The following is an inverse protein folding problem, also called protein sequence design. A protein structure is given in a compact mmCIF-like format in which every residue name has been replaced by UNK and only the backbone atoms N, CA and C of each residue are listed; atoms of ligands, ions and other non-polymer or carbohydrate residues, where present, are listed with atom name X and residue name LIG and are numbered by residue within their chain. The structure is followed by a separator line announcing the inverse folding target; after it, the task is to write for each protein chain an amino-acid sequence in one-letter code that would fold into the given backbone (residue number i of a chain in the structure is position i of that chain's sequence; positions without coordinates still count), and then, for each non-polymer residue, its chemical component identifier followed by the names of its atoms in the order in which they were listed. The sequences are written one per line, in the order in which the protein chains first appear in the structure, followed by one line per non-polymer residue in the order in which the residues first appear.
data_IF_276490128832
#
_entry.id   IF_276490128832
#
_cell.length_a   1.000
_cell.length_b   1.000
_cell.length_c   1.000
_cell.angle_alpha   90.00
_cell.angle_beta   90.00
_cell.angle_gamma   90.00
#
_symmetry.space_group_name_H-M   'P 1'
#
loop_
_entity.id
_entity.type
_entity.pdbx_description
1 polymer ?
#
# COMPACT_ATOMS: atom_id res chain seq x y z
N UNK A 1 -4.66 2.34 -7.53
CA UNK A 1 -5.39 4.06 -7.32
C UNK A 1 -5.53 4.32 -8.76
N UNK A 2 -4.01 4.02 -9.37
CA UNK A 2 -3.74 4.89 -10.73
C UNK A 2 -4.50 4.48 -11.55
N UNK A 3 -4.88 3.17 -11.94
CA UNK A 3 -5.76 2.54 -12.80
C UNK A 3 -7.52 3.32 -12.40
N UNK A 4 -7.97 3.17 -11.30
CA UNK A 4 -9.09 3.54 -10.57
C UNK A 4 -9.60 5.12 -11.08
N UNK A 5 -8.42 6.01 -11.24
CA UNK A 5 -8.74 7.23 -11.20
C UNK A 5 -8.70 7.26 -12.78
N UNK A 6 -7.56 6.70 -14.01
CA UNK A 6 -7.70 6.66 -15.05
C UNK A 6 -9.45 6.03 -15.85
N UNK A 7 -9.88 5.37 -14.90
CA UNK A 7 -10.98 4.43 -15.80
C UNK A 7 -12.15 5.64 -15.59
N UNK A 8 -12.25 6.20 -13.98
CA UNK A 8 -12.97 7.06 -13.46
C UNK A 8 -13.13 8.53 -14.30
N UNK A 9 -11.78 9.08 -14.54
CA UNK A 9 -11.94 10.21 -15.86
C UNK A 9 -11.81 9.79 -16.85
N UNK A 10 -11.98 8.76 -18.15
CA UNK A 10 -12.47 8.24 -19.28
C UNK A 10 -13.51 7.72 -19.20
N UNK A 11 -14.24 7.72 -17.97
CA UNK A 11 -15.82 7.38 -18.07
C UNK A 11 -16.55 9.17 -18.07
N UNK A 12 -16.01 9.83 -17.09
CA UNK A 12 -16.42 11.19 -17.30
C UNK A 12 -16.95 11.70 -18.49
N UNK A 13 -15.73 11.15 -19.19
CA UNK A 13 -15.35 12.53 -20.53
C UNK A 13 -16.58 11.83 -21.67
N UNK A 14 -17.07 10.53 -21.54
CA UNK A 14 -17.68 9.72 -23.02
C UNK A 14 -18.99 9.88 -22.11
N UNK A 15 -20.23 10.21 -22.91
CA UNK A 15 -20.96 9.67 -23.15
C UNK A 15 -21.44 8.21 -23.39
N UNK A 16 -21.12 7.67 -22.64
CA UNK A 16 -21.29 5.71 -22.44
C UNK A 16 -22.91 5.01 -22.54
N UNK A 17 -23.09 5.05 -23.38
CA UNK A 17 -24.75 4.33 -23.73
C UNK A 17 -25.13 2.97 -22.62
N UNK A 18 -24.34 3.12 -21.83
CA UNK A 18 -24.16 1.90 -20.87
C UNK A 18 -23.31 2.59 -19.31
N UNK A 19 -24.11 2.02 -18.20
CA UNK A 19 -23.39 2.24 -17.13
C UNK A 19 -22.17 1.43 -16.88
N UNK A 20 -21.19 1.68 -16.46
CA UNK A 20 -19.65 0.40 -16.71
C UNK A 20 -19.79 0.78 -14.56
N UNK A 21 -19.56 -0.69 -14.32
CA UNK A 21 -19.75 -0.57 -12.72
C UNK A 21 -18.38 -1.31 -12.68
N UNK A 22 -17.94 -0.91 -11.50
CA UNK A 22 -16.68 -1.26 -11.20
C UNK A 22 -16.64 -1.60 -10.10
N UNK A 23 -15.97 -3.16 -9.73
CA UNK A 23 -15.53 -3.52 -8.87
C UNK A 23 -13.81 -3.84 -8.18
N UNK A 24 -13.67 -2.92 -7.27
CA UNK A 24 -12.54 -2.78 -6.87
C UNK A 24 -11.89 -3.78 -5.76
N UNK A 25 -11.02 -5.03 -5.62
CA UNK A 25 -10.27 -5.74 -4.77
C UNK A 25 -9.20 -5.05 -4.24
N UNK A 26 -9.27 -5.00 -2.87
CA UNK A 26 -7.85 -4.69 -2.19
C UNK A 26 -8.07 -5.88 -0.50
N UNK A 27 -7.42 -6.26 -0.12
CA UNK A 27 -7.51 -6.93 1.13
C UNK A 27 -6.06 -6.50 2.35
N UNK A 28 -5.98 -5.13 2.14
CA UNK A 28 -4.72 -4.53 2.56
C UNK A 28 -5.30 -3.30 3.17
N UNK A 29 -5.54 -2.50 1.87
CA UNK A 29 -6.28 -1.32 1.97
C UNK A 29 -6.39 -0.58 0.81
N UNK A 30 -7.17 0.02 0.27
CA UNK A 30 -7.61 0.71 -0.92
C UNK A 30 -6.66 2.16 -1.10
N UNK A 31 -5.72 2.23 -2.28
CA UNK A 31 -5.02 3.00 -2.30
C UNK A 31 -3.69 2.37 -1.69
N UNK A 32 -3.25 2.51 -0.91
CA UNK A 32 -2.07 2.26 0.13
C UNK A 32 -1.80 0.83 0.07
N UNK A 33 -2.22 -0.26 -0.37
CA UNK A 33 -2.39 -1.38 -0.22
C UNK A 33 -1.33 -2.20 1.22
N UNK A 34 -0.53 -3.55 1.04
CA UNK A 34 0.16 -3.83 1.75
C UNK A 34 1.62 -2.95 1.99
N UNK A 35 2.33 -2.11 1.11
CA UNK A 35 3.25 -1.60 1.47
C UNK A 35 3.94 -0.37 1.66
N UNK A 36 2.86 0.40 1.82
CA UNK A 36 2.62 1.76 2.61
C UNK A 36 1.70 1.77 3.42
N UNK A 37 0.90 0.87 3.92
CA UNK A 37 0.10 0.47 5.08
C UNK A 37 0.38 1.25 6.01
N UNK A 38 -0.88 2.04 6.53
CA UNK A 38 -1.23 3.20 7.28
C UNK A 38 -0.72 2.51 8.93
N UNK A 39 -1.09 1.08 9.11
CA UNK A 39 -0.31 0.72 10.55
C UNK A 39 0.62 -0.07 10.62
N UNK A 40 1.64 0.33 9.63
CA UNK A 40 3.09 -0.39 10.09
C UNK A 40 4.17 0.67 10.66
N UNK A 41 4.74 -0.35 11.31
CA UNK A 41 6.19 0.94 11.80
C UNK A 41 6.46 2.07 11.23
N UNK A 42 6.65 3.43 11.97
CA UNK A 42 7.07 4.40 11.32
C UNK A 42 8.14 4.95 11.41
N UNK A 43 9.23 4.15 12.12
CA UNK A 43 10.47 3.54 11.35
C UNK A 43 10.52 3.17 10.05
N UNK A 44 9.92 2.80 9.70
CA UNK A 44 10.31 2.17 8.25
C UNK A 44 9.69 3.45 7.03
N UNK A 45 11.00 3.95 6.73
CA UNK A 45 10.98 5.19 5.79
C UNK A 45 10.60 5.39 4.41
N UNK A 46 9.77 6.00 3.18
CA UNK A 46 9.95 6.29 2.01
C UNK A 46 11.50 6.44 2.02
N UNK A 47 11.71 6.13 0.54
CA UNK A 47 13.01 6.28 -0.11
C UNK A 47 13.13 7.69 -0.95
N UNK A 48 12.25 8.65 -0.53
CA UNK A 48 11.57 9.75 -1.63
C UNK A 48 11.49 10.68 -0.70
N UNK A 49 12.11 11.88 -0.95
CA UNK A 49 11.65 13.01 -0.23
C UNK A 49 10.15 13.49 -0.03
N UNK A 50 9.82 13.97 1.01
CA UNK A 50 8.38 14.35 0.84
C UNK A 50 7.82 15.25 -0.23
N UNK A 51 8.65 16.14 -0.62
CA UNK A 51 8.30 17.15 -1.88
C UNK A 51 8.55 16.59 -3.24
N UNK A 52 8.61 15.22 -3.39
CA UNK A 52 8.77 14.40 -4.61
C UNK A 52 7.72 13.51 -4.66
N UNK A 53 6.97 13.50 -3.69
CA UNK A 53 5.94 12.61 -3.99
C UNK A 53 4.65 13.11 -4.20
N UNK A 54 3.71 12.24 -4.94
CA UNK A 54 2.28 12.82 -5.38
C UNK A 54 1.62 11.25 -5.87
N UNK A 55 0.08 11.32 -5.26
CA UNK A 55 -0.76 10.61 -5.95
C UNK A 55 -1.62 10.98 -6.77
N UNK A 56 -0.98 12.25 -7.46
CA UNK A 56 -1.70 13.15 -8.66
C UNK A 56 -1.24 12.71 -9.50
N UNK A 57 -1.21 12.25 -10.60
CA UNK A 57 0.07 12.68 -12.16
C UNK A 57 0.13 14.61 -12.27
N UNK A 58 0.92 14.86 -13.30
CA UNK A 58 1.15 16.36 -13.19
C UNK A 58 1.28 16.03 -14.70
N UNK A 59 1.60 16.90 -15.31
CA UNK A 59 2.41 17.25 -16.89
C UNK A 59 3.27 16.17 -17.21
N UNK A 60 4.17 15.80 -16.25
CA UNK A 60 5.73 15.28 -17.03
C UNK A 60 4.53 13.86 -16.96
N UNK A 61 3.90 13.37 -16.60
CA UNK A 61 3.54 11.75 -16.08
C UNK A 61 2.73 11.17 -18.35
N UNK A 62 3.18 12.28 -18.71
CA UNK A 62 2.62 12.34 -20.62
C UNK A 62 1.12 11.54 -20.57
N UNK A 63 0.56 12.10 -19.56
CA UNK A 63 -1.18 11.39 -20.00
C UNK A 63 -1.47 12.47 -20.87
N UNK A 64 -2.96 11.67 -21.53
CA UNK A 64 -3.16 12.60 -22.60
C UNK A 64 -4.95 12.60 -22.06
N UNK A 65 -5.69 13.36 -22.36
CA UNK A 65 -7.24 13.63 -21.45
C UNK A 65 -7.05 14.43 -20.42
N UNK A 66 -7.92 14.95 -19.44
CA UNK A 66 -8.35 14.82 -18.58
C UNK A 66 -7.71 13.61 -17.23
N UNK A 67 -7.57 14.19 -15.79
CA UNK A 67 -7.05 13.49 -14.57
C UNK A 67 -7.75 14.07 -13.80
N UNK A 68 -7.80 13.32 -12.51
CA UNK A 68 -7.85 13.56 -11.17
C UNK A 68 -6.94 14.48 -10.73
N UNK A 69 -6.79 15.58 -10.26
CA UNK A 69 -5.67 16.52 -9.58
C UNK A 69 -5.93 17.10 -8.01
N UNK A 70 -5.28 17.03 -7.39
CA UNK A 70 -4.58 17.51 -6.32
C UNK A 70 -3.67 17.80 -5.80
N UNK A 71 -3.53 17.90 -3.92
CA UNK A 71 -2.18 17.93 -3.60
C UNK A 71 -1.16 17.43 -4.05
N UNK A 72 0.12 17.87 -4.11
CA UNK A 72 1.08 16.84 -3.78
C UNK A 72 1.13 16.58 -2.81
N UNK A 73 2.05 15.55 -2.21
CA UNK A 73 2.54 14.54 -0.81
C UNK A 73 2.58 15.55 0.45
N UNK A 74 3.71 16.35 0.00
CA UNK A 74 4.01 17.89 0.64
C UNK A 74 3.16 19.03 0.86
N UNK A 75 2.01 19.18 0.01
CA UNK A 75 1.14 20.45 -0.06
C UNK A 75 0.09 20.07 1.12
N UNK A 76 -0.53 18.65 0.37
CA UNK A 76 -1.74 17.29 1.33
C UNK A 76 -1.31 18.22 3.12
N UNK A 77 0.20 17.75 3.39
CA UNK A 77 0.92 17.44 5.03
C UNK A 77 0.44 19.09 5.73
N UNK A 78 0.76 20.06 4.86
CA UNK A 78 0.20 21.58 5.28
C UNK A 78 -1.36 22.07 5.10
N UNK A 79 -1.83 21.23 4.60
CA UNK A 79 -3.61 21.24 4.33
C UNK A 79 -4.24 21.19 5.42
N UNK A 80 -5.34 21.91 5.60
CA UNK A 80 -6.93 21.31 7.14
C UNK A 80 -7.03 19.99 6.41
N UNK A 81 -7.02 19.46 5.31
CA UNK A 81 -7.47 18.08 4.74
C UNK A 81 -7.10 17.15 5.42
N UNK A 82 -5.18 17.38 5.73
CA UNK A 82 -4.68 16.21 6.59
C UNK A 82 -4.47 16.73 7.46
N UNK A 83 -4.78 17.86 8.35
CA UNK A 83 -5.25 17.65 9.87
C UNK A 83 -6.30 17.67 9.93
N UNK A 84 -7.61 17.18 9.61
CA UNK A 84 -8.74 16.77 9.68
C UNK A 84 -8.77 14.89 9.49
N UNK A 85 -8.04 14.69 8.07
CA UNK A 85 -7.80 13.30 8.13
C UNK A 85 -7.09 12.27 8.92
N UNK A 86 -5.90 13.24 9.87
CA UNK A 86 -5.15 12.53 10.88
C UNK A 86 -5.42 12.91 11.81
N UNK A 87 -7.05 13.42 12.16
CA UNK A 87 -7.25 13.94 13.55
C UNK A 87 -6.95 12.37 14.84
N UNK A 88 -7.69 11.65 13.67
CA UNK A 88 -7.51 10.34 15.29
C UNK A 88 -6.12 9.67 15.05
N UNK A 89 -5.40 10.14 14.80
CA UNK A 89 -3.85 9.75 14.49
C UNK A 89 -2.89 10.68 15.10
N UNK A 90 -2.74 10.92 16.50
CA UNK A 90 -1.65 11.70 16.99
C UNK A 90 -0.21 11.83 16.83
N UNK A 91 0.25 10.61 16.34
CA UNK A 91 1.27 10.09 16.08
C UNK A 91 1.55 10.48 14.63
N UNK A 92 0.94 10.03 13.46
CA UNK A 92 0.62 10.59 12.43
C UNK A 92 1.03 11.80 11.90
N UNK A 93 -0.01 12.71 12.60
CA UNK A 93 -0.20 14.24 12.76
C UNK A 93 1.15 14.93 13.38
N UNK A 94 1.74 14.04 14.25
CA UNK A 94 2.63 14.90 14.71
C UNK A 94 3.89 14.94 13.56
N UNK A 95 4.08 13.47 13.28
CA UNK A 95 5.18 13.41 12.03
C UNK A 95 4.81 14.79 11.24
N UNK A 96 3.25 14.86 10.26
CA UNK A 96 2.82 15.76 9.63
C UNK A 96 3.35 16.76 9.43
N UNK A 97 2.78 17.49 10.80
CA UNK A 97 3.03 18.98 11.56
C UNK A 97 4.86 19.23 11.35
N UNK A 98 5.94 18.19 11.81
CA UNK A 98 6.88 18.50 11.59
C UNK A 98 7.67 18.35 10.49
N UNK A 99 7.00 17.77 9.42
CA UNK A 99 7.53 17.45 8.16
C UNK A 99 7.72 18.45 7.44
N UNK A 100 9.40 18.68 6.47
CA UNK A 100 9.62 19.49 5.92
C UNK A 100 10.05 18.95 4.25
N UNK A 101 9.97 19.69 3.38
CA UNK A 101 10.24 19.50 1.61
C UNK A 101 11.07 17.99 1.63
N UNK A 102 12.29 17.65 2.69
CA UNK A 102 13.48 17.28 2.47
C UNK A 102 13.50 15.95 3.13
N UNK A 103 12.28 16.05 3.80
CA UNK A 103 11.77 14.92 5.18
C UNK A 103 12.05 13.66 4.45
N UNK A 104 12.55 12.79 5.02
CA UNK A 104 12.01 11.17 4.47
C UNK A 104 10.97 10.70 5.28
N UNK A 105 9.45 10.85 5.33
CA UNK A 105 8.57 10.60 5.86
C UNK A 105 8.05 9.00 6.02
N UNK A 106 7.41 8.15 6.79
CA UNK A 106 7.15 7.39 7.51
C UNK A 106 6.29 6.70 6.20
N UNK A 107 6.82 5.22 5.69
CA UNK A 107 5.94 5.15 4.40
C UNK A 107 4.59 4.39 4.93
N UNK A 108 4.00 4.46 6.88
CA UNK A 108 2.97 4.83 6.97
C UNK A 108 2.24 6.13 7.28
N UNK A 109 2.39 7.37 6.92
CA UNK A 109 2.19 8.78 6.60
C UNK A 109 2.03 8.91 4.92
N UNK A 110 2.69 8.44 4.43
CA UNK A 110 2.17 8.49 3.05
C UNK A 110 1.31 7.39 2.59
N UNK A 111 1.26 6.37 3.09
CA UNK A 111 -0.07 5.37 3.31
C UNK A 111 -1.23 6.31 3.28
N UNK A 112 -1.57 7.25 4.16
CA UNK A 112 -2.45 7.85 4.97
C UNK A 112 -3.16 9.17 3.96
N UNK A 113 -2.03 9.31 3.06
CA UNK A 113 -2.06 10.50 2.10
C UNK A 113 -2.43 9.43 1.00
N UNK A 114 -2.16 8.00 0.51
CA UNK A 114 -2.83 7.29 -0.56
C UNK A 114 -4.49 6.85 -0.29
N UNK A 115 -4.76 6.86 1.31
CA UNK A 115 -5.42 6.46 1.50
C UNK A 115 -6.42 7.74 1.59
N UNK A 116 -6.33 8.66 2.11
CA UNK A 116 -6.93 9.98 1.52
C UNK A 116 -7.30 10.43 0.07
N UNK A 117 -6.25 10.46 -0.93
CA UNK A 117 -6.48 10.35 -1.91
C UNK A 117 -7.75 9.70 -2.79
N UNK A 118 -7.90 8.09 -2.33
CA UNK A 118 -8.66 7.76 -2.66
C UNK A 118 -10.10 8.15 -2.30
N UNK A 119 -10.09 8.35 -1.08
CA UNK A 119 -11.54 9.14 -0.90
C UNK A 119 -12.10 10.41 -1.68
N UNK A 120 -10.84 11.05 -1.91
CA UNK A 120 -11.28 12.13 -2.82
C UNK A 120 -11.63 11.15 -4.54
N UNK A 121 -10.91 10.37 -4.57
CA UNK A 121 -11.34 9.75 -5.89
C UNK A 121 -12.93 9.40 -5.85
N UNK A 122 -12.70 8.72 -4.77
CA UNK A 122 -14.38 7.95 -4.73
C UNK A 122 -15.19 8.87 -4.35
N UNK A 123 -15.25 9.94 -4.05
CA UNK A 123 -16.22 11.41 -3.59
C UNK A 123 -16.72 11.74 -5.31
N UNK A 124 -15.56 12.27 -6.50
CA UNK A 124 -15.47 12.16 -7.48
C UNK A 124 -16.05 11.45 -8.25
N UNK A 125 -16.28 10.34 -8.10
CA UNK A 125 -16.38 8.98 -9.39
C UNK A 125 -18.13 8.99 -8.83
N UNK A 126 -18.74 9.59 -7.59
CA UNK A 126 -19.93 9.07 -6.98
C UNK A 126 -21.20 9.65 -8.20
N UNK A 127 -21.42 10.68 -8.78
CA UNK A 127 -22.15 10.73 -9.56
C UNK A 127 -21.75 10.78 -10.46
N UNK A 128 -20.87 10.06 -11.80
CA UNK A 128 -20.80 8.88 -13.19
C UNK A 128 -20.94 7.78 -13.09
N UNK A 129 -20.05 7.03 -11.97
CA UNK A 129 -19.73 5.79 -11.83
C UNK A 129 -19.51 4.72 -10.25
N UNK A 130 -20.42 4.74 -9.66
CA UNK A 130 -19.93 4.48 -8.39
C UNK A 130 -19.06 3.24 -8.10
N UNK A 131 -18.07 3.24 -7.60
CA UNK A 131 -16.91 2.22 -7.38
C UNK A 131 -17.14 1.35 -6.61
N UNK A 132 -17.59 0.04 -6.35
CA UNK A 132 -17.75 -0.68 -5.42
C UNK A 132 -16.38 -1.17 -4.70
N UNK A 133 -16.29 -1.08 -3.76
CA UNK A 133 -14.82 -1.46 -2.70
C UNK A 133 -15.40 -3.23 -2.08
N UNK A 134 -14.49 -4.22 -2.56
CA UNK A 134 -14.64 -5.34 -1.90
C UNK A 134 -13.06 -5.36 -1.39
N UNK A 135 -13.26 -5.51 -0.18
CA UNK A 135 -12.37 -5.40 1.16
C UNK A 135 -11.75 -7.01 1.50
N UNK A 136 -11.71 -7.73 0.43
CA UNK A 136 -11.23 -9.20 0.35
C UNK A 136 -10.27 -9.29 -1.24
N UNK A 137 -10.26 -10.37 -0.47
CA UNK A 137 -9.05 -11.01 -1.71
C UNK A 137 -9.57 -11.79 -2.92
N UNK A 138 -9.09 -11.56 -4.36
CA UNK A 138 -9.74 -11.94 -5.25
C UNK A 138 -8.89 -13.31 -5.47
N UNK A 139 -9.22 -14.97 -5.15
CA UNK A 139 -8.26 -15.58 -5.20
C UNK A 139 -8.46 -16.47 -6.61
N UNK A 140 -9.09 -16.93 -7.42
CA UNK A 140 -9.57 -17.06 -8.67
C UNK A 140 -10.22 -16.53 -9.74
N UNK A 141 -9.74 -16.76 -11.01
CA UNK A 141 -10.80 -16.55 -11.76
C UNK A 141 -11.36 -17.59 -12.81
N UNK A 142 -12.60 -17.67 -13.18
CA UNK A 142 -13.11 -19.06 -14.17
C UNK A 142 -13.75 -18.44 -14.98
N UNK A 143 -13.01 -18.89 -16.50
CA UNK A 143 -13.43 -18.11 -17.83
C UNK A 143 -14.50 -18.46 -18.35
N UNK A 144 -15.66 -17.39 -18.46
CA UNK A 144 -17.06 -18.17 -19.04
C UNK A 144 -16.99 -17.66 -20.52
N UNK A 145 -18.09 -17.48 -21.33
CA UNK A 145 -18.41 -17.11 -22.52
C UNK A 145 -17.89 -16.05 -23.03
N UNK A 146 -18.84 -14.78 -22.35
CA UNK A 146 -18.33 -13.28 -23.04
C UNK A 146 -17.71 -12.75 -21.44
N UNK A 147 -17.69 -13.37 -20.38
CA UNK A 147 -16.61 -13.13 -19.40
C UNK A 147 -16.42 -13.64 -18.46
N UNK A 148 -15.55 -13.15 -16.85
CA UNK A 148 -14.70 -13.64 -15.67
C UNK A 148 -15.32 -13.65 -14.79
N UNK A 149 -15.91 -14.83 -13.85
CA UNK A 149 -16.17 -14.68 -12.84
C UNK A 149 -15.10 -15.16 -11.59
N UNK A 150 -14.88 -14.15 -11.03
CA UNK A 150 -14.04 -13.59 -9.88
C UNK A 150 -14.66 -14.18 -8.92
N UNK A 151 -13.75 -15.24 -7.97
CA UNK A 151 -13.86 -15.67 -6.49
C UNK A 151 -13.30 -15.00 -5.72
N UNK A 152 -13.42 -14.58 -4.29
CA UNK A 152 -12.98 -13.57 -3.28
C UNK A 152 -12.78 -15.10 -1.98
N UNK A 153 -11.71 -14.31 -1.66
CA UNK A 153 -11.21 -15.47 -0.33
C UNK A 153 -12.24 -15.49 0.85
N UNK A 154 -13.71 -15.52 1.02
CA UNK A 154 -14.60 -15.62 1.67
C UNK A 154 -15.84 -16.17 1.37
N UNK A 155 -15.42 -16.79 -0.93
CA UNK A 155 -16.51 -17.39 -1.19
C UNK A 155 -17.67 -16.76 -1.90
N UNK A 156 -17.52 -15.64 -1.93
CA UNK A 156 -18.10 -14.61 -2.51
C UNK A 156 -17.65 -14.54 -4.17
N UNK A 157 -18.36 -14.02 -5.49
CA UNK A 157 -18.10 -14.09 -6.61
C UNK A 157 -19.02 -12.84 -6.93
N UNK A 158 -18.29 -12.33 -8.45
CA UNK A 158 -18.68 -11.55 -8.96
C UNK A 158 -17.94 -11.38 -10.52
N UNK A 159 -19.03 -11.22 -11.24
CA UNK A 159 -18.78 -11.62 -12.76
C UNK A 159 -18.70 -10.12 -13.26
N UNK A 160 -17.71 -10.48 -14.52
CA UNK A 160 -16.33 -9.64 -14.90
C UNK A 160 -16.59 -9.23 -16.36
N UNK A 161 -17.06 -8.62 -17.63
CA UNK A 161 -16.15 -8.41 -18.67
C UNK A 161 -15.06 -8.40 -19.14
N UNK A 162 -14.60 -7.17 -17.83
CA UNK A 162 -13.03 -7.00 -18.17
C UNK A 162 -12.87 -7.06 -16.88
N UNK A 163 -11.33 -7.40 -16.52
CA UNK A 163 -10.85 -7.64 -15.56
C UNK A 163 -8.79 -6.93 -15.52
N UNK A 164 -8.94 -5.87 -14.57
CA UNK A 164 -7.29 -5.34 -14.34
C UNK A 164 -6.70 -5.96 -13.60
N UNK A 165 -5.31 -6.85 -13.83
CA UNK A 165 -4.74 -7.03 -12.73
C UNK A 165 -3.86 -5.81 -11.73
N UNK A 166 -4.04 -4.93 -10.86
CA UNK A 166 -2.82 -3.93 -10.23
C UNK A 166 -2.50 -4.73 -8.99
N UNK A 167 -1.79 -5.85 -9.60
CA UNK A 167 -1.70 -6.73 -7.80
C UNK A 167 -0.14 -5.91 -7.64
N UNK A 168 0.43 -5.19 -7.97
CA UNK A 168 1.71 -4.75 -7.66
C UNK A 168 2.93 -5.71 -7.82
N UNK A 169 3.61 -5.71 -6.64
CA UNK A 169 4.87 -6.63 -6.06
C UNK A 169 4.47 -7.56 -5.55
N UNK A 170 3.97 -9.32 -6.06
CA UNK A 170 3.60 -10.25 -5.42
C UNK A 170 4.62 -11.18 -5.06
N UNK A 171 4.05 -11.67 -3.44
CA UNK A 171 4.96 -12.36 -3.03
C UNK A 171 5.52 -13.22 -3.90
N UNK A 172 7.26 -13.32 -3.53
CA UNK A 172 7.96 -14.81 -4.47
C UNK A 172 7.89 -16.18 -3.74
N UNK A 173 7.84 -17.33 -4.10
CA UNK A 173 7.93 -18.65 -4.15
C UNK A 173 9.76 -18.45 -3.19
N UNK A 174 9.36 -19.38 -2.45
CA UNK A 174 11.03 -19.08 -2.09
C UNK A 174 11.59 -19.94 -2.87
N UNK A 175 13.22 -19.43 -3.42
CA UNK A 175 14.03 -20.41 -4.13
C UNK A 175 14.05 -21.87 -3.85
N UNK A 176 14.64 -22.08 -4.58
CA UNK A 176 15.41 -23.92 -3.83
C UNK A 176 16.56 -23.25 -2.73
N UNK A 177 17.10 -22.43 -2.50
CA UNK A 177 17.87 -22.31 -1.49
C UNK A 177 17.81 -21.93 -0.43
N UNK A 178 16.19 -20.91 -0.31
CA UNK A 178 15.43 -20.63 0.80
C UNK A 178 14.70 -21.39 1.25
N UNK A 179 14.16 -22.50 0.31
CA UNK A 179 13.79 -23.78 0.81
C UNK A 179 14.79 -24.68 1.55
N UNK A 180 15.99 -24.88 1.10
CA UNK A 180 17.22 -25.89 1.71
C UNK A 180 16.93 -25.33 2.87
N UNK A 181 17.27 -23.85 3.05
CA UNK A 181 18.01 -22.69 4.31
C UNK A 181 16.83 -22.66 5.59
N UNK A 182 15.40 -22.72 4.98
CA UNK A 182 14.57 -22.59 5.61
C UNK A 182 14.29 -24.37 6.22
N UNK A 183 14.75 -25.75 5.85
CA UNK A 183 14.57 -26.63 6.21
C UNK A 183 15.82 -27.18 6.91
N UNK A 184 16.81 -26.69 7.15
CA UNK A 184 18.02 -27.07 7.64
C UNK A 184 17.86 -26.27 9.11
N UNK A 185 17.02 -25.30 8.67
CA UNK A 185 16.67 -24.48 10.08
C UNK A 185 15.47 -24.26 11.08
N UNK A 186 14.52 -25.50 11.02
CA UNK A 186 13.84 -26.18 11.40
C UNK A 186 14.72 -27.34 12.10
N UNK A 187 15.52 -27.76 11.55
CA UNK A 187 16.35 -28.95 11.99
C UNK A 187 17.59 -28.40 12.90
N UNK A 188 17.39 -27.22 13.27
CA UNK A 188 18.60 -26.75 14.29
C UNK A 188 17.97 -25.36 15.17
N UNK A 189 18.66 -24.80 16.16
CA UNK A 189 18.62 -23.92 16.58
C UNK A 189 18.75 -22.07 16.37
N UNK A 190 18.93 -22.68 14.84
CA UNK A 190 19.39 -21.20 14.31
C UNK A 190 17.81 -20.45 13.42
N UNK A 191 17.67 -19.58 13.98
CA UNK A 191 16.18 -18.61 13.12
C UNK A 191 16.48 -18.24 11.54
N UNK A 192 16.24 -18.67 10.70
CA UNK A 192 16.00 -18.17 9.28
C UNK A 192 14.63 -17.87 8.89
N UNK A 193 14.82 -16.52 8.75
CA UNK A 193 14.10 -15.49 8.13
C UNK A 193 14.28 -15.58 6.23
N UNK A 194 13.55 -15.85 5.69
CA UNK A 194 13.37 -15.54 4.18
C UNK A 194 13.25 -13.99 3.58
N UNK A 195 13.74 -14.45 2.31
CA UNK A 195 13.22 -12.53 1.66
C UNK A 195 11.65 -12.31 1.52
N UNK A 196 11.96 -10.92 1.41
CA UNK A 196 10.42 -10.40 1.81
C UNK A 196 10.10 -9.16 2.52
N UNK A 197 9.15 -8.79 2.55
CA UNK A 197 8.79 -7.47 3.11
C UNK A 197 9.31 -7.48 4.63
N UNK A 198 10.41 -6.07 5.04
CA UNK A 198 10.13 -5.82 6.88
C UNK A 198 8.99 -5.59 6.96
N UNK A 199 8.82 -5.93 8.04
CA UNK A 199 7.95 -5.82 9.22
C UNK A 199 8.42 -6.06 10.96
N UNK A 200 8.00 -5.09 11.87
CA UNK A 200 8.44 -5.79 13.15
C UNK A 200 8.03 -7.04 13.56
N UNK A 201 6.59 -7.72 13.19
CA UNK A 201 5.96 -8.92 13.27
C UNK A 201 7.32 -9.65 13.11
N UNK A 202 7.99 -9.91 11.83
CA UNK A 202 9.05 -10.07 11.42
C UNK A 202 10.26 -10.55 11.98
N UNK A 203 10.80 -9.69 12.56
CA UNK A 203 12.15 -8.70 13.31
C UNK A 203 12.47 -9.44 14.39
N UNK A 204 10.71 -9.30 15.48
CA UNK A 204 10.38 -9.66 16.60
C UNK A 204 10.76 -11.42 17.07
N UNK A 205 10.71 -12.06 15.53
CA UNK A 205 10.66 -13.33 15.61
C UNK A 205 12.61 -13.90 15.92
N UNK A 206 13.33 -12.66 15.39
CA UNK A 206 14.86 -12.96 15.26
C UNK A 206 15.58 -12.94 16.98
N UNK A 207 15.88 -13.45 17.35
CA UNK A 207 16.51 -13.27 18.82
C UNK A 207 17.15 -12.32 19.47
N UNK A 208 17.11 -11.59 20.32
CA UNK A 208 18.11 -10.60 21.62
C UNK A 208 19.16 -10.90 21.40
N UNK A 209 20.45 -9.65 21.43
CA UNK A 209 21.46 -9.69 22.20
C UNK A 209 22.22 -11.42 21.54
N UNK A 210 22.05 -11.54 20.11
CA UNK A 210 22.50 -12.54 19.08
C UNK A 210 23.23 -11.92 17.95
N UNK A 211 24.48 -12.63 17.50
CA UNK A 211 24.86 -12.38 15.96
C UNK A 211 23.02 -12.68 15.29
N UNK A 212 23.34 -11.44 14.28
CA UNK A 212 22.12 -11.37 12.89
C UNK A 212 23.17 -11.66 12.08
N UNK A 213 22.99 -12.52 10.53
CA UNK A 213 23.44 -12.50 9.84
C UNK A 213 22.30 -12.03 8.85
N UNK A 214 22.10 -10.40 8.25
CA UNK A 214 21.31 -9.88 7.03
C UNK A 214 22.13 -10.37 5.58
N UNK A 215 21.47 -10.10 5.04
CA UNK A 215 22.33 -11.37 3.22
C UNK A 215 21.51 -10.29 2.64
N UNK A 216 21.82 -8.80 1.73
CA UNK A 216 21.36 -8.53 0.74
C UNK A 216 21.91 -7.17 0.76
N UNK A 217 21.64 -6.41 -0.15
CA UNK A 217 21.75 -4.69 -0.24
C UNK A 217 20.93 -3.84 -0.64
N UNK A 218 19.81 -4.41 -0.77
CA UNK A 218 18.02 -3.64 -1.13
C UNK A 218 17.64 -2.74 0.09
N UNK A 219 16.59 -2.21 -0.57
CA UNK A 219 15.68 -1.47 0.56
C UNK A 219 15.51 -2.19 1.91
N UNK A 220 14.75 -3.38 1.56
CA UNK A 220 14.67 -4.10 2.90
C UNK A 220 15.52 -4.42 4.08
N UNK A 221 16.77 -4.35 3.46
CA UNK A 221 18.12 -5.40 4.60
C UNK A 221 18.10 -3.87 5.13
N UNK A 222 18.24 -2.27 4.65
CA UNK A 222 18.08 -1.20 5.69
C UNK A 222 16.82 -0.91 6.52
N UNK A 223 15.87 -1.57 6.42
CA UNK A 223 14.57 -1.63 6.91
C UNK A 223 15.20 -2.78 8.25
N UNK A 224 15.76 -4.16 7.92
CA UNK A 224 15.87 -5.04 8.45
C UNK A 224 16.93 -4.09 9.81
N UNK A 225 17.80 -3.57 9.48
CA UNK A 225 19.18 -2.76 10.34
C UNK A 225 17.95 -1.86 11.18
N UNK A 226 17.21 -1.02 10.77
CA UNK A 226 16.32 -0.23 11.76
C UNK A 226 15.91 -0.92 12.40
N UNK A 227 14.92 -1.93 12.61
CA UNK A 227 14.01 -2.46 13.00
C UNK A 227 14.91 -3.75 14.21
N UNK A 228 15.78 -3.54 13.73
CA UNK A 228 16.78 -4.74 14.59
C UNK A 228 17.69 -4.02 15.72
N UNK A 229 18.12 -2.42 15.48
CA UNK A 229 18.70 -1.64 16.14
C UNK A 229 17.69 -0.89 16.94
N UNK A 230 17.32 0.07 16.05
CA UNK A 230 15.71 1.50 17.04
C UNK A 230 14.60 0.50 17.28
N UNK A 231 13.98 0.08 16.36
CA UNK A 231 13.13 -0.96 16.01
C UNK A 231 12.26 -1.96 17.34
N UNK A 232 13.72 -2.47 18.13
CA UNK A 232 14.09 -3.53 18.86
C UNK A 232 12.85 -3.72 20.14
N UNK A 233 12.83 -2.35 20.34
CA UNK A 233 11.83 -2.04 21.76
C UNK A 233 10.57 -1.45 21.04
N UNK A 234 9.77 -2.05 20.13
CA UNK A 234 8.60 -1.45 19.45
C UNK A 234 8.44 -0.33 18.68
N UNK A 235 7.86 0.22 18.23
CA UNK A 235 7.33 1.32 17.08
C UNK A 235 6.40 1.79 18.02
N UNK A 236 6.25 3.34 17.67
CA UNK A 236 5.22 4.33 18.71
C UNK A 236 4.12 3.85 18.16
N UNK A 237 3.13 3.09 19.13
CA UNK A 237 2.05 2.86 18.67
C UNK A 237 1.24 3.30 19.75
N UNK A 238 -0.23 3.19 19.21
CA UNK A 238 -1.38 3.75 19.90
C UNK A 238 -1.29 2.80 21.18
N UNK A 239 -1.70 2.98 22.33
CA UNK A 239 -2.44 2.12 23.04
C UNK A 239 -3.79 2.64 23.42
N UNK A 240 -4.83 1.84 22.73
CA UNK A 240 -6.26 2.48 22.72
C UNK A 240 -6.28 2.27 24.12
N UNK A 241 -6.49 3.82 25.12
CA UNK A 241 -7.12 3.65 26.45
C UNK A 241 -8.73 4.50 26.46
#
# INVERSE_FOLDING_TARGET
MAVIERLSSRIKDKNLNKPIHIVWYDDNGFGSGKVWSPYQCQLLLMNTVTAQLSAFPDESAGLSGQHATGPTFYDWLKSNDAREFLSSDPVLLAEASSATEDTYSSRALYGAYLQWSVNQLLKDSREYSPIELVARRAVSFEKREDSLLIHDSLGGCVEAKSVVLSLGHTSQNLSGKEESLSKKAKESTVTYLPSGDASIQKAAKLPTRESIILRGMGLTFFDYMILLTEGRWGCPQIVDT
#
